data_IF_732216106444
#
_entry.id   IF_732216106444
#
_cell.length_a   1.000
_cell.length_b   1.000
_cell.length_c   1.000
_cell.angle_alpha   90.00
_cell.angle_beta   90.00
_cell.angle_gamma   90.00
#
_symmetry.space_group_name_H-M   'P 1'
#
loop_
_entity.id
_entity.type
_entity.pdbx_description
1 polymer ?
#
# COMPACT_ATOMS: atom_id res chain seq x y z
N UNK A 1 -18.58 -14.61 22.81
CA UNK A 1 -19.46 -13.59 22.16
C UNK A 1 -17.94 -12.63 21.65
N UNK A 2 -16.69 -13.09 22.26
CA UNK A 2 -15.30 -12.00 22.21
C UNK A 2 -14.80 -11.87 20.48
N UNK A 3 -15.11 -12.91 19.97
CA UNK A 3 -14.27 -13.38 18.55
C UNK A 3 -15.06 -12.71 17.49
N UNK A 4 -16.08 -12.00 17.33
CA UNK A 4 -16.64 -10.99 16.46
C UNK A 4 -16.01 -9.47 16.29
N UNK A 5 -15.20 -9.06 17.24
CA UNK A 5 -14.59 -7.39 17.84
C UNK A 5 -13.04 -7.68 17.02
N UNK A 6 -12.79 -9.25 17.17
CA UNK A 6 -11.37 -8.93 17.09
C UNK A 6 -11.06 -9.44 15.62
N UNK A 7 -12.02 -10.16 14.43
CA UNK A 7 -11.93 -9.97 13.51
C UNK A 7 -12.55 -8.65 12.96
N UNK A 8 -12.98 -8.12 13.05
CA UNK A 8 -13.47 -6.87 12.26
C UNK A 8 -12.42 -5.57 13.01
N UNK A 9 -11.93 -5.94 13.82
CA UNK A 9 -10.87 -4.89 13.90
C UNK A 9 -9.58 -5.14 13.00
N UNK A 10 -8.71 -6.44 13.29
CA UNK A 10 -8.26 -7.06 11.75
C UNK A 10 -8.66 -6.83 10.96
N UNK A 11 -9.52 -7.08 10.15
CA UNK A 11 -10.02 -6.25 8.58
C UNK A 11 -9.82 -4.61 8.57
N UNK A 12 -10.23 -3.50 9.71
CA UNK A 12 -9.54 -2.30 9.24
C UNK A 12 -8.39 -2.09 9.22
N UNK A 13 -7.61 -2.73 10.42
CA UNK A 13 -5.93 -2.83 9.98
C UNK A 13 -5.43 -3.22 8.79
N UNK A 14 -5.78 -4.28 8.06
CA UNK A 14 -5.80 -4.52 6.67
C UNK A 14 -6.02 -3.38 5.51
N UNK A 15 -7.17 -2.99 6.03
CA UNK A 15 -7.42 -1.80 4.78
C UNK A 15 -6.60 -0.95 5.31
N UNK A 16 -6.36 -0.30 6.46
CA UNK A 16 -5.62 0.87 6.79
C UNK A 16 -4.07 0.95 6.58
N UNK A 17 -3.38 -0.41 6.56
CA UNK A 17 -1.81 -0.80 5.86
C UNK A 17 -2.20 -1.08 4.52
N UNK A 18 -3.11 -1.11 3.29
CA UNK A 18 -3.12 -1.10 2.20
C UNK A 18 -3.04 0.34 1.91
N UNK A 19 -3.51 1.49 2.13
CA UNK A 19 -4.26 2.81 2.40
C UNK A 19 -2.66 3.39 2.32
N UNK A 20 -2.10 2.97 3.85
CA UNK A 20 -0.98 3.53 3.81
C UNK A 20 0.05 3.31 2.77
N UNK A 21 0.45 1.89 2.68
CA UNK A 21 1.28 1.58 0.99
C UNK A 21 1.19 2.22 0.19
N UNK A 22 0.02 2.61 -0.49
CA UNK A 22 -0.16 3.22 -1.37
C UNK A 22 0.13 4.69 -1.60
N UNK A 23 -0.50 5.64 -0.03
CA UNK A 23 0.08 6.57 0.26
C UNK A 23 1.84 7.16 0.16
N UNK A 24 2.23 5.74 0.90
CA UNK A 24 3.96 5.78 0.48
C UNK A 24 4.37 5.89 -0.97
N UNK A 25 4.24 4.46 -1.85
CA UNK A 25 4.12 5.03 -2.90
C UNK A 25 3.97 6.32 -3.50
N UNK A 26 3.03 6.71 -3.68
CA UNK A 26 2.03 8.08 -4.47
C UNK A 26 3.50 9.04 -3.63
N UNK A 27 3.33 9.70 -2.25
CA UNK A 27 4.46 10.14 -1.75
C UNK A 27 6.16 10.09 -2.30
N UNK A 28 6.51 8.99 -2.59
CA UNK A 28 7.35 8.78 -3.29
C UNK A 28 7.59 9.21 -4.74
N UNK A 29 6.67 9.07 -5.53
CA UNK A 29 6.25 9.59 -6.86
C UNK A 29 6.18 11.12 -7.14
N UNK A 30 5.71 11.93 -5.59
CA UNK A 30 5.45 13.16 -5.69
C UNK A 30 6.86 13.27 -5.19
N UNK A 31 7.17 13.13 -4.10
CA UNK A 31 8.72 13.58 -3.45
C UNK A 31 9.93 13.75 -5.04
N UNK A 32 10.02 12.39 -5.91
CA UNK A 32 10.34 12.39 -6.40
C UNK A 32 12.09 12.06 -6.54
N UNK A 33 12.60 11.64 -5.15
CA UNK A 33 13.76 11.61 -4.58
C UNK A 33 14.84 11.47 -5.47
N UNK A 34 14.94 10.63 -6.40
CA UNK A 34 15.46 10.43 -7.93
C UNK A 34 16.42 11.72 -8.07
N UNK A 35 15.45 12.61 -8.43
CA UNK A 35 15.86 14.10 -8.53
C UNK A 35 16.87 14.64 -8.03
N UNK A 36 17.43 14.32 -6.71
CA UNK A 36 18.55 14.81 -6.02
C UNK A 36 19.47 13.61 -5.90
N UNK A 37 19.04 12.10 -6.11
CA UNK A 37 20.64 11.47 -6.22
C UNK A 37 21.54 11.25 -7.07
N UNK A 38 22.69 10.87 -6.85
CA UNK A 38 23.78 10.76 -7.72
C UNK A 38 23.80 9.76 -8.49
N UNK A 39 22.50 8.50 -8.31
CA UNK A 39 22.66 7.32 -8.63
C UNK A 39 22.55 7.15 -10.18
N UNK A 40 22.28 7.90 -11.15
CA UNK A 40 21.70 7.99 -12.31
C UNK A 40 20.21 7.55 -12.93
N UNK A 41 19.88 7.31 -14.05
CA UNK A 41 18.82 6.78 -14.88
C UNK A 41 18.65 5.52 -14.30
N UNK A 42 19.41 4.57 -14.48
CA UNK A 42 19.24 2.96 -14.23
C UNK A 42 18.62 3.06 -12.09
N UNK A 43 19.22 3.85 -11.55
CA UNK A 43 18.70 4.09 -10.24
C UNK A 43 17.14 4.42 -10.33
N UNK A 44 17.39 5.75 -10.74
CA UNK A 44 15.90 6.58 -10.90
C UNK A 44 14.44 5.70 -11.64
N UNK A 45 15.13 4.66 -12.46
CA UNK A 45 13.77 4.07 -13.01
C UNK A 45 13.57 2.60 -12.18
N UNK A 46 14.49 2.08 -11.26
CA UNK A 46 14.23 0.80 -10.26
C UNK A 46 13.48 1.83 -9.20
N UNK A 47 13.81 3.21 -8.95
CA UNK A 47 13.24 3.84 -7.44
C UNK A 47 11.35 4.05 -7.97
N UNK A 48 11.27 4.55 -9.22
CA UNK A 48 9.65 4.41 -9.97
C UNK A 48 9.23 3.70 -9.87
N UNK A 49 9.89 2.26 -10.69
CA UNK A 49 9.35 0.90 -10.27
C UNK A 49 8.86 0.82 -9.24
N UNK A 50 9.86 -0.02 -8.07
CA UNK A 50 9.53 0.25 -6.42
C UNK A 50 8.22 1.23 -6.17
N UNK A 51 8.24 2.38 -6.16
CA UNK A 51 7.07 3.03 -6.38
C UNK A 51 5.87 2.56 -6.82
N UNK A 52 5.78 2.65 -7.70
CA UNK A 52 4.61 2.14 -8.66
C UNK A 52 4.18 0.53 -8.06
N UNK A 53 5.07 -0.36 -7.90
CA UNK A 53 4.70 -1.76 -7.06
C UNK A 53 4.10 -1.66 -6.13
N UNK A 54 4.63 -0.83 -5.33
CA UNK A 54 4.23 -0.46 -3.73
C UNK A 54 2.74 0.43 -3.81
N UNK A 55 2.13 1.47 -4.72
CA UNK A 55 0.80 1.24 -5.22
C UNK A 55 0.17 0.39 -5.50
N UNK A 56 0.39 -0.58 -6.00
CA UNK A 56 -0.08 -1.85 -6.59
C UNK A 56 -0.23 -2.63 -5.29
N UNK A 57 0.81 -3.13 -4.78
CA UNK A 57 1.00 -4.09 -3.40
C UNK A 57 -0.44 -3.33 -2.51
N UNK A 58 -0.12 -2.04 -1.98
CA UNK A 58 -1.16 -1.34 -1.48
C UNK A 58 -2.34 -1.14 -1.46
N UNK A 59 -2.91 -1.09 -2.88
CA UNK A 59 -4.49 -1.51 -3.59
C UNK A 59 -4.30 -3.04 -3.22
N UNK A 60 -3.69 -3.62 -3.44
CA UNK A 60 -4.05 -5.19 -3.45
C UNK A 60 -4.46 -5.75 -1.86
N UNK A 61 -3.67 -5.14 -0.94
CA UNK A 61 -3.98 -5.45 0.28
C UNK A 61 -5.30 -4.78 0.56
N UNK A 62 -5.26 -3.61 0.42
CA UNK A 62 -6.55 -3.10 0.97
C UNK A 62 -8.03 -3.57 0.00
N UNK A 63 -7.92 -3.90 -1.33
CA UNK A 63 -8.81 -4.71 -1.74
C UNK A 63 -9.41 -6.18 -1.35
N UNK A 64 -8.03 -6.96 -0.45
CA UNK A 64 -8.45 -8.07 0.26
C UNK A 64 -9.13 -8.03 1.70
N UNK A 65 -8.75 -6.38 2.75
CA UNK A 65 -9.85 -6.05 3.29
C UNK A 65 -11.09 -6.09 2.89
N UNK A 66 -11.58 -4.90 2.03
CA UNK A 66 -12.81 -4.87 1.72
C UNK A 66 -13.64 -6.10 1.52
N UNK A 67 -12.91 -7.24 0.86
CA UNK A 67 -13.63 -8.40 0.01
C UNK A 67 -13.74 -9.12 1.25
N UNK A 68 -13.21 -10.04 1.99
CA UNK A 68 -13.53 -10.37 3.23
C UNK A 68 -14.60 -9.65 4.44
N UNK A 69 -14.76 -8.37 4.02
CA UNK A 69 -16.09 -7.56 5.13
C UNK A 69 -17.19 -7.70 4.42
N UNK A 70 -16.91 -8.02 2.67
CA UNK A 70 -18.21 -8.45 2.50
C UNK A 70 -18.65 -10.05 1.90
N UNK A 71 -17.62 -10.76 1.64
CA UNK A 71 -18.17 -12.63 1.91
C UNK A 71 -18.63 -12.92 3.34
N UNK A 72 -18.69 -11.72 4.63
CA UNK A 72 -19.27 -12.38 5.83
C UNK A 72 -20.48 -11.49 6.13
N UNK A 73 -21.35 -11.48 5.23
CA UNK A 73 -22.52 -10.85 5.35
C UNK A 73 -23.50 -11.72 4.50
#
# INVERSE_FOLDING_TARGET
MSSRIATRWSAWLVIAVGVFVVLVGVGTLVGAPWRYASGGVAIAALQIFGAVSSVAVGVGIAWLGVGNTREKR
#
